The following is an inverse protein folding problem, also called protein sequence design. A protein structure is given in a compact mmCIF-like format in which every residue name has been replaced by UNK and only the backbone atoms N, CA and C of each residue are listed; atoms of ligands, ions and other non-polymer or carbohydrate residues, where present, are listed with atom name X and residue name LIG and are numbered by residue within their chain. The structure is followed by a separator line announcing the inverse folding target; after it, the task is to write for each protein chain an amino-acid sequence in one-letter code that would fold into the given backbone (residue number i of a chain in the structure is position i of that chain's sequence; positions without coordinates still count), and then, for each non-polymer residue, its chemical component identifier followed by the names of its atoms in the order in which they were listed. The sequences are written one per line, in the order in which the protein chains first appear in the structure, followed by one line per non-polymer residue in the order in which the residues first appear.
data_IF_225947321472
#
_entry.id   IF_225947321472
#
_cell.length_a   1.000
_cell.length_b   1.000
_cell.length_c   1.000
_cell.angle_alpha   90.00
_cell.angle_beta   90.00
_cell.angle_gamma   90.00
#
_symmetry.space_group_name_H-M   'P 1'
#
loop_
_entity.id
_entity.type
_entity.pdbx_description
1 polymer ?
#
# COMPACT_ATOMS: atom_id res chain seq x y z
N UNK A 1 -6.09 1.65 -5.81
CA UNK A 1 -6.08 2.94 -4.84
C UNK A 1 -7.02 3.30 -5.47
N UNK A 2 -8.15 3.94 -4.62
CA UNK A 2 -8.94 4.99 -5.60
C UNK A 2 -7.99 5.93 -5.43
N UNK A 3 -8.49 6.74 -7.05
CA UNK A 3 -7.59 8.02 -7.08
C UNK A 3 -6.24 7.60 -8.44
N UNK A 4 -6.15 6.22 -8.86
CA UNK A 4 -4.66 6.19 -9.23
C UNK A 4 -5.52 5.64 -10.60
N UNK A 5 -4.66 6.00 -11.83
CA UNK A 5 -5.04 5.02 -12.78
C UNK A 5 -4.25 3.70 -12.69
N UNK A 6 -4.55 2.60 -13.55
CA UNK A 6 -4.30 1.50 -13.51
C UNK A 6 -4.35 1.15 -15.02
N UNK A 7 -2.99 0.42 -15.33
CA UNK A 7 -2.62 0.03 -16.56
C UNK A 7 -2.13 -1.07 -17.02
N UNK A 8 -1.91 -1.71 -18.09
CA UNK A 8 -1.30 -3.14 -17.78
C UNK A 8 0.48 -3.42 -18.61
N UNK A 9 1.09 -3.19 -18.16
CA UNK A 9 2.73 -3.51 -18.53
C UNK A 9 3.05 -4.51 -18.24
N UNK A 10 3.70 -5.62 -19.65
CA UNK A 10 4.78 -6.03 -19.13
C UNK A 10 4.59 -7.85 -18.60
N UNK A 11 3.25 -7.99 -18.95
CA UNK A 11 2.02 -8.87 -18.01
C UNK A 11 2.18 -8.42 -16.84
N UNK A 12 2.43 -7.13 -16.01
CA UNK A 12 1.68 -6.52 -14.47
C UNK A 12 0.81 -5.62 -14.64
N UNK A 13 0.11 -5.39 -13.61
CA UNK A 13 -0.77 -4.57 -13.35
C UNK A 13 -0.04 -3.48 -12.89
N UNK A 14 -0.10 -1.82 -13.22
CA UNK A 14 0.76 -1.13 -12.33
C UNK A 14 -0.45 -0.18 -12.26
N UNK A 15 -0.06 0.61 -11.06
CA UNK A 15 -0.92 1.98 -10.72
C UNK A 15 -0.35 2.99 -11.30
N UNK A 16 -1.05 4.44 -12.39
CA UNK A 16 -0.02 5.71 -12.33
C UNK A 16 -0.61 6.24 -11.33
N UNK A 17 0.60 7.18 -10.56
CA UNK A 17 0.73 8.20 -9.10
C UNK A 17 1.35 9.08 -9.97
N UNK A 18 0.70 10.39 -10.14
CA UNK A 18 1.90 11.69 -10.93
C UNK A 18 2.78 11.45 -11.89
N UNK A 19 2.72 10.38 -12.74
CA UNK A 19 3.48 10.26 -13.93
C UNK A 19 4.77 9.27 -13.62
N UNK A 20 4.27 8.66 -12.34
CA UNK A 20 5.15 7.59 -11.88
C UNK A 20 4.42 5.88 -12.01
N UNK A 21 5.20 5.17 -12.41
CA UNK A 21 4.53 3.58 -12.29
C UNK A 21 4.74 3.06 -11.57
N UNK A 22 4.07 2.59 -10.75
CA UNK A 22 3.93 1.19 -9.00
C UNK A 22 3.54 0.10 -9.15
N UNK A 23 4.46 -1.42 -9.52
CA UNK A 23 3.64 -2.44 -9.42
C UNK A 23 2.41 -2.68 -8.80
N UNK A 24 1.20 -3.26 -8.75
CA UNK A 24 -0.41 -3.47 -8.26
C UNK A 24 0.28 -5.35 -7.67
N UNK A 25 0.54 -5.64 -8.60
CA UNK A 25 1.28 -7.16 -8.98
C UNK A 25 1.83 -7.77 -7.85
N UNK A 26 2.03 -8.78 -6.92
CA UNK A 26 2.84 -9.18 -5.42
C UNK A 26 3.86 -8.79 -6.30
N UNK A 27 5.42 -8.70 -5.53
CA UNK A 27 6.54 -8.89 -5.50
C UNK A 27 7.21 -10.03 -6.60
N UNK A 28 6.67 -10.96 -5.57
CA UNK A 28 7.14 -12.63 -5.97
C UNK A 28 6.55 -13.11 -7.19
N UNK A 29 5.35 -12.11 -7.95
CA UNK A 29 5.20 -12.79 -9.44
C UNK A 29 5.75 -11.46 -10.52
N UNK A 30 6.77 -10.48 -10.41
CA UNK A 30 7.19 -9.54 -11.15
C UNK A 30 8.18 -10.51 -11.75
N UNK A 31 7.43 -10.13 -13.65
CA UNK A 31 8.54 -10.55 -14.11
C UNK A 31 9.96 -9.70 -14.63
N UNK A 32 11.43 -10.53 -14.96
CA UNK A 32 12.34 -10.04 -14.89
C UNK A 32 12.32 -9.22 -16.33
N UNK A 33 12.30 -7.88 -16.03
CA UNK A 33 12.84 -7.30 -17.58
C UNK A 33 14.31 -6.36 -17.45
N UNK A 34 14.66 -5.87 -18.24
CA UNK A 34 15.73 -5.64 -18.60
C UNK A 34 15.36 -3.33 -18.21
N UNK A 35 16.14 -2.91 -18.18
CA UNK A 35 16.12 -1.71 -17.86
C UNK A 35 15.85 -0.72 -19.20
N UNK A 36 16.13 -1.03 -20.10
CA UNK A 36 15.95 -0.58 -21.42
C UNK A 36 14.36 -0.75 -22.02
N UNK A 37 14.11 -1.86 -21.62
CA UNK A 37 12.28 -2.42 -21.78
C UNK A 37 11.40 -1.24 -20.86
N UNK A 38 12.08 -1.46 -19.75
CA UNK A 38 11.41 -0.08 -18.54
C UNK A 38 11.55 1.40 -19.38
N UNK A 39 12.69 1.76 -19.94
CA UNK A 39 12.92 2.88 -20.60
C UNK A 39 11.70 2.92 -21.97
N UNK A 40 11.55 2.01 -22.82
CA UNK A 40 10.39 2.12 -23.52
C UNK A 40 9.39 2.06 -23.35
N UNK A 41 8.67 1.44 -21.89
CA UNK A 41 7.29 1.30 -21.39
C UNK A 41 7.61 3.00 -20.88
N UNK A 42 8.41 3.93 -20.45
CA UNK A 42 8.12 5.35 -19.77
C UNK A 42 8.30 6.15 -21.19
N UNK A 43 8.94 5.91 -21.94
CA UNK A 43 8.62 6.81 -23.46
C UNK A 43 7.33 6.95 -23.57
N UNK A 44 7.20 5.48 -24.43
CA UNK A 44 5.89 5.54 -25.06
C UNK A 44 4.27 5.63 -24.13
N UNK A 45 4.61 6.22 -23.11
CA UNK A 45 3.18 6.31 -22.24
C UNK A 45 3.24 7.48 -21.55
N UNK A 46 4.78 8.55 -21.78
CA UNK A 46 4.77 9.79 -20.73
C UNK A 46 5.27 9.94 -19.93
N UNK A 47 5.96 8.67 -19.20
CA UNK A 47 5.83 8.72 -17.71
C UNK A 47 7.17 9.27 -16.93
N UNK A 48 7.41 9.93 -15.64
CA UNK A 48 8.39 10.32 -15.27
C UNK A 48 9.76 9.07 -14.95
N UNK A 49 9.26 8.37 -14.48
CA UNK A 49 9.88 6.49 -13.98
C UNK A 49 8.95 5.71 -13.81
N UNK A 50 9.95 4.70 -13.63
CA UNK A 50 9.19 3.79 -13.40
C UNK A 50 9.71 2.99 -12.00
N UNK A 51 9.08 1.97 -11.26
CA UNK A 51 9.88 1.54 -9.93
C UNK A 51 8.80 -0.28 -9.72
N UNK A 52 10.10 -0.73 -9.39
CA UNK A 52 9.76 -2.35 -9.57
C UNK A 52 10.81 -2.63 -8.41
N UNK A 53 10.36 -4.02 -8.44
CA UNK A 53 11.47 -5.34 -7.07
C UNK A 53 11.80 -6.28 -7.79
N UNK A 54 12.34 -6.59 -7.17
CA UNK A 54 13.09 -7.80 -7.21
C UNK A 54 13.78 -8.78 -6.59
N UNK A 55 14.30 -10.14 -6.43
CA UNK A 55 15.08 -10.56 -5.29
C UNK A 55 13.71 -10.70 -4.03
N UNK A 56 12.72 -10.93 -4.21
CA UNK A 56 11.44 -10.59 -3.16
C UNK A 56 11.88 -11.76 -1.70
N UNK A 57 12.16 -11.42 -0.71
CA UNK A 57 11.73 -12.29 0.55
C UNK A 57 12.92 -13.25 0.07
N UNK A 58 14.27 -13.33 -0.23
CA UNK A 58 15.42 -14.20 -0.69
C UNK A 58 16.37 -14.01 0.66
N UNK A 59 16.16 -13.53 1.23
CA UNK A 59 16.76 -13.66 3.29
C UNK A 59 17.57 -12.66 2.97
N UNK A 60 18.36 -11.39 2.10
CA UNK A 60 19.42 -10.63 1.71
C UNK A 60 18.73 -9.28 2.15
N UNK A 61 19.44 -8.75 3.44
CA UNK A 61 18.84 -7.21 4.19
C UNK A 61 19.25 -6.53 3.11
N UNK A 62 18.31 -5.66 2.88
CA UNK A 62 18.07 -4.56 1.97
C UNK A 62 18.06 -3.43 2.38
N UNK A 63 18.57 -2.07 2.02
CA UNK A 63 17.21 -0.86 2.10
C UNK A 63 15.96 -0.77 1.83
N UNK A 64 15.47 -1.64 0.97
CA UNK A 64 14.05 -1.74 -0.01
C UNK A 64 13.33 -3.33 1.12
N UNK A 65 12.08 -3.05 1.59
CA UNK A 65 11.52 -4.24 2.04
C UNK A 65 10.19 -3.56 1.99
N UNK A 66 9.10 -4.58 2.19
CA UNK A 66 7.86 -4.64 2.13
C UNK A 66 7.30 -5.46 3.49
N UNK A 67 6.03 -4.96 4.31
CA UNK A 67 5.64 -5.11 5.40
C UNK A 67 4.63 -6.73 4.95
N UNK A 68 4.72 -7.84 5.75
CA UNK A 68 4.48 -8.96 5.11
C UNK A 68 4.12 -10.12 6.35
N UNK A 69 2.56 -10.37 5.94
CA UNK A 69 2.35 -11.84 6.78
C UNK A 69 2.30 -12.88 6.52
N UNK A 70 2.92 -14.32 6.75
CA UNK A 70 2.80 -15.35 5.96
C UNK A 70 2.66 -16.22 6.65
N UNK A 71 1.74 -16.08 7.88
CA UNK A 71 1.29 -17.16 8.84
C UNK A 71 0.42 -16.68 9.71
N UNK A 72 -0.61 -17.74 9.45
CA UNK A 72 -2.01 -17.61 10.21
C UNK A 72 -2.45 -17.21 11.76
N UNK A 73 -3.26 -16.57 12.29
CA UNK A 73 -2.74 -16.23 13.94
C UNK A 73 -4.08 -16.40 13.93
N UNK A 74 -4.18 -17.19 15.10
CA UNK A 74 -5.18 -17.14 16.11
C UNK A 74 -5.57 -16.35 17.16
N UNK A 75 -6.08 -16.63 18.05
CA UNK A 75 -6.81 -15.22 18.61
C UNK A 75 -5.61 -15.51 20.23
N UNK A 76 -5.33 -16.86 20.24
CA UNK A 76 -4.08 -17.64 21.10
C UNK A 76 -2.72 -16.75 20.64
N UNK A 77 -2.31 -16.62 19.69
CA UNK A 77 -1.28 -16.29 19.58
C UNK A 77 -0.64 -15.08 19.77
N UNK A 78 -1.83 -14.27 19.97
CA UNK A 78 -1.75 -12.81 20.28
C UNK A 78 -1.44 -12.13 21.54
N UNK A 79 -0.87 -11.51 21.62
CA UNK A 79 -0.42 -10.67 23.28
C UNK A 79 -1.86 -10.51 23.73
N UNK A 80 -1.89 -10.69 25.47
CA UNK A 80 -2.97 -10.48 26.24
C UNK A 80 -3.64 -9.22 25.57
N UNK A 81 -3.04 -8.03 25.66
CA UNK A 81 -3.23 -6.95 24.94
C UNK A 81 -4.37 -6.62 23.76
N UNK A 82 -3.11 -7.31 22.64
CA UNK A 82 -3.81 -7.48 21.08
C UNK A 82 -5.09 -7.88 21.18
N UNK A 83 -5.19 -9.24 21.90
CA UNK A 83 -6.47 -10.34 22.48
C UNK A 83 -7.50 -9.54 22.76
N UNK A 84 -7.08 -8.73 23.87
CA UNK A 84 -8.38 -8.10 24.79
C UNK A 84 -8.74 -7.23 23.52
N UNK A 85 -7.93 -6.95 22.86
CA UNK A 85 -8.21 -5.21 21.49
C UNK A 85 -9.37 -5.86 20.72
N UNK A 86 -8.97 -6.75 20.06
CA UNK A 86 -9.81 -7.46 18.83
C UNK A 86 -10.97 -8.47 19.56
N UNK A 87 -10.86 -9.05 20.93
CA UNK A 87 -12.28 -9.39 21.29
C UNK A 87 -12.96 -7.79 21.60
N UNK A 88 -12.46 -7.25 21.82
CA UNK A 88 -13.56 -5.66 21.94
C UNK A 88 -14.10 -5.31 20.67
N UNK A 89 -12.93 -5.34 19.48
CA UNK A 89 -13.59 -4.85 18.32
C UNK A 89 -15.08 -5.92 17.68
N UNK A 90 -14.44 -7.05 18.00
CA UNK A 90 -15.40 -8.04 17.57
C UNK A 90 -16.64 -7.94 18.23
N UNK A 91 -16.69 -7.67 19.48
CA UNK A 91 -18.19 -7.69 20.28
C UNK A 91 -18.92 -6.46 19.63
N UNK A 92 -18.21 -5.40 19.18
CA UNK A 92 -19.01 -3.76 18.69
C UNK A 92 -19.12 -4.19 17.14
N UNK A 93 -18.35 -4.85 16.45
CA UNK A 93 -18.62 -4.75 15.17
C UNK A 93 -18.48 -6.34 14.39
N UNK A 94 -19.00 -6.16 12.70
CA UNK A 94 -19.35 -7.30 12.26
C UNK A 94 -18.02 -6.59 11.18
N UNK A 95 -17.12 -7.46 10.62
CA UNK A 95 -15.92 -7.43 9.80
C UNK A 95 -15.81 -8.75 8.29
N UNK A 96 -16.59 -8.12 7.59
CA UNK A 96 -17.00 -9.42 6.75
C UNK A 96 -16.62 -9.09 4.62
N UNK A 97 -16.32 -9.60 3.89
CA UNK A 97 -16.76 -9.18 2.57
C UNK A 97 -16.87 -8.30 2.05
N UNK A 98 -17.24 -7.25 1.16
CA UNK A 98 -18.11 -6.35 0.72
C UNK A 98 -17.89 -6.49 -0.57
N UNK A 99 -19.83 -6.52 -1.00
CA UNK A 99 -19.27 -5.99 -2.50
C UNK A 99 -18.89 -4.47 -3.06
N UNK A 100 -18.44 -4.94 -4.26
CA UNK A 100 -18.57 -2.97 -5.04
C UNK A 100 -19.38 -2.27 -5.09
N UNK A 101 -20.90 -2.68 -4.82
CA UNK A 101 -22.00 -2.00 -4.74
C UNK A 101 -22.36 -1.27 -3.78
N UNK A 102 -21.64 -2.30 -2.57
CA UNK A 102 -22.15 -1.71 -1.51
C UNK A 102 -21.02 -0.20 -1.22
N UNK A 103 -19.80 -0.64 -1.84
CA UNK A 103 -18.77 0.08 -1.50
C UNK A 103 -19.16 1.94 -2.29
N UNK A 104 -19.95 1.87 -3.37
CA UNK A 104 -20.49 2.41 -4.47
C UNK A 104 -21.78 3.19 -3.28
N UNK A 105 -22.82 2.32 -2.64
CA UNK A 105 -23.81 2.99 -2.13
C UNK A 105 -23.26 3.52 -0.81
N UNK A 106 -22.31 3.01 0.20
CA UNK A 106 -22.28 3.49 1.22
C UNK A 106 -20.81 4.19 1.93
N UNK A 107 -19.81 4.06 0.68
CA UNK A 107 -18.76 4.20 1.53
C UNK A 107 -18.16 5.50 1.73
N UNK A 108 -19.04 6.54 0.60
CA UNK A 108 -18.56 7.47 1.03
C UNK A 108 -18.27 8.22 1.53
N UNK A 109 -19.68 8.20 2.59
CA UNK A 109 -19.48 9.01 4.30
C UNK A 109 -18.56 8.39 4.89
N UNK A 110 -17.75 7.63 4.95
CA UNK A 110 -16.80 6.72 5.77
C UNK A 110 -15.41 7.03 5.05
N UNK A 111 -15.14 7.44 3.58
CA UNK A 111 -13.92 7.96 3.08
C UNK A 111 -14.37 9.47 3.31
N UNK A 112 -15.16 10.06 3.12
CA UNK A 112 -15.19 11.50 3.70
C UNK A 112 -14.69 11.87 4.98
N UNK A 113 -15.39 11.42 6.43
CA UNK A 113 -14.89 11.40 7.35
C UNK A 113 -13.31 11.07 7.85
N UNK A 114 -13.13 10.17 7.25
CA UNK A 114 -11.50 9.63 7.50
C UNK A 114 -10.64 10.48 7.05
N UNK A 115 -10.79 11.00 5.81
CA UNK A 115 -10.02 11.81 5.32
C UNK A 115 -10.00 13.03 5.28
N UNK A 116 -11.42 13.97 6.10
CA UNK A 116 -10.98 14.63 7.19
C UNK A 116 -9.80 15.20 8.49
N UNK A 117 -9.13 13.80 8.56
CA UNK A 117 -8.15 14.02 9.60
C UNK A 117 -6.89 13.70 8.95
N UNK A 118 -6.76 13.48 7.69
CA UNK A 118 -5.65 13.28 7.12
C UNK A 118 -4.62 15.02 6.61
N UNK A 119 -3.77 14.78 7.24
CA UNK A 119 -2.78 16.30 7.09
C UNK A 119 -1.83 15.66 5.59
N UNK A 120 -2.94 15.90 4.58
CA UNK A 120 -2.16 15.46 3.08
C UNK A 120 -2.31 16.76 2.35
N UNK A 121 -2.14 16.87 1.14
CA UNK A 121 -1.90 18.14 -0.07
C UNK A 121 -2.76 17.37 -0.52
N UNK A 122 -2.85 16.35 -0.51
CA UNK A 122 -4.23 15.67 -1.73
C UNK A 122 -5.60 16.26 -1.87
N UNK A 123 -6.40 16.34 -2.65
CA UNK A 123 -7.27 17.04 -2.59
C UNK A 123 -8.47 15.85 -2.39
N UNK A 124 -9.39 16.15 -1.60
CA UNK A 124 -10.75 15.53 -1.30
C UNK A 124 -11.55 15.32 -2.66
N UNK A 125 -12.08 13.66 -2.51
CA UNK A 125 -12.73 13.78 -3.77
C UNK A 125 -13.88 14.16 -3.64
N UNK A 126 -14.88 14.24 -4.50
CA UNK A 126 -16.55 15.17 -4.42
C UNK A 126 -17.25 13.35 -4.69
N UNK A 127 -18.24 13.27 -4.05
CA UNK A 127 -18.92 11.81 -4.72
C UNK A 127 -18.86 11.20 -5.62
N UNK A 128 -18.85 11.89 -6.76
CA UNK A 128 -18.44 11.32 -8.54
C UNK A 128 -17.35 11.05 -8.63
N UNK A 129 -16.42 11.89 -8.04
CA UNK A 129 -14.75 11.70 -8.37
C UNK A 129 -14.52 10.04 -7.63
N UNK A 130 -15.30 10.09 -6.92
CA UNK A 130 -15.07 8.50 -5.36
C UNK A 130 -15.57 7.76 -6.31
N UNK A 131 -16.84 7.74 -6.84
CA UNK A 131 -17.46 6.66 -7.25
C UNK A 131 -17.39 6.12 -8.63
N UNK A 132 -16.78 6.94 -9.78
CA UNK A 132 -15.46 6.87 -10.44
C UNK A 132 -14.54 6.09 -10.48
N UNK A 133 -13.63 6.48 -9.72
CA UNK A 133 -12.38 6.06 -9.25
C UNK A 133 -12.63 4.35 -8.60
N UNK A 134 -13.65 4.25 -7.66
CA UNK A 134 -14.07 3.23 -7.30
C UNK A 134 -14.52 1.74 -8.46
N UNK A 135 -15.40 2.69 -9.36
CA UNK A 135 -15.54 1.69 -10.77
C UNK A 135 -14.54 1.71 -11.46
N UNK A 136 -13.30 2.51 -11.70
CA UNK A 136 -12.62 2.09 -12.51
C UNK A 136 -11.29 1.26 -11.71
N UNK A 137 -11.50 0.74 -10.56
CA UNK A 137 -10.15 -0.28 -10.10
C UNK A 137 -10.71 -1.74 -10.83
N UNK A 138 -9.20 -2.17 -10.55
CA UNK A 138 -9.11 -3.58 -11.35
C UNK A 138 -10.36 -4.51 -10.93
N UNK A 139 -10.57 -5.50 -11.69
CA UNK A 139 -11.60 -7.14 -11.71
C UNK A 139 -10.64 -7.55 -10.22
N UNK A 140 -9.48 -7.78 -10.31
CA UNK A 140 -9.42 -7.80 -9.12
C UNK A 140 -9.12 -7.34 -7.29
N UNK A 141 -9.72 -6.39 -7.47
CA UNK A 141 -10.02 -5.72 -5.97
C UNK A 141 -11.06 -6.07 -5.52
N UNK A 142 -10.98 -6.24 -4.01
CA UNK A 142 -11.72 -7.35 -3.07
C UNK A 142 -12.09 -5.87 -1.73
N UNK A 143 -13.33 -5.92 -1.24
CA UNK A 143 -13.38 -5.13 -0.36
C UNK A 143 -14.02 -5.78 0.36
N UNK A 144 -13.17 -5.32 2.19
CA UNK A 144 -13.92 -5.40 3.61
C UNK A 144 -14.77 -4.80 3.85
N UNK A 145 -15.51 -4.57 4.74
CA UNK A 145 -16.43 -3.51 5.39
C UNK A 145 -16.36 -3.67 6.85
N UNK A 146 -16.63 -2.91 7.75
CA UNK A 146 -16.86 -2.84 9.02
C UNK A 146 -17.95 -2.45 9.13
N UNK A 147 -19.06 -3.41 10.80
CA UNK A 147 -20.31 -2.82 10.41
C UNK A 147 -20.91 -2.69 12.05
N UNK A 148 -20.85 -1.44 12.45
CA UNK A 148 -21.25 -1.56 13.86
C UNK A 148 -22.52 -2.15 14.15
N UNK A 149 -22.77 -2.97 15.27
CA UNK A 149 -23.50 -3.96 15.39
C UNK A 149 -24.65 -3.68 15.80
N UNK A 150 -24.83 -2.02 16.00
CA UNK A 150 -26.19 -1.51 16.96
C UNK A 150 -26.66 -0.89 16.16
N UNK A 151 -25.94 0.26 15.03
CA UNK A 151 -26.81 0.58 14.38
C UNK A 151 -26.75 -0.23 12.31
N UNK A 152 -25.93 -0.91 12.70
CA UNK A 152 -25.82 -1.51 10.97
C UNK A 152 -25.08 -0.86 10.36
N UNK A 153 -24.57 0.28 10.59
CA UNK A 153 -23.86 1.53 9.56
C UNK A 153 -22.42 0.76 9.29
N UNK A 154 -22.05 1.10 7.73
CA UNK A 154 -20.85 1.13 7.48
C UNK A 154 -19.87 1.97 8.26
N UNK A 155 -18.68 1.47 9.25
CA UNK A 155 -17.62 2.53 9.64
C UNK A 155 -16.42 2.61 8.91
N UNK A 156 -16.18 1.19 8.51
CA UNK A 156 -14.68 1.19 7.75
C UNK A 156 -14.90 0.41 6.27
N UNK A 157 -13.75 0.66 5.67
CA UNK A 157 -13.77 -0.21 4.16
C UNK A 157 -12.03 -0.34 4.03
N UNK A 158 -11.92 -1.41 3.77
CA UNK A 158 -10.93 -1.71 2.65
C UNK A 158 -10.74 -2.16 1.61
N UNK A 159 -9.72 -1.53 0.78
CA UNK A 159 -9.72 -1.81 -0.81
C UNK A 159 -8.34 -2.89 -0.72
N UNK A 160 -8.56 -4.23 -0.92
CA UNK A 160 -7.51 -5.33 -1.32
C UNK A 160 -7.40 -5.88 -2.66
N UNK A 161 -6.32 -5.28 -2.97
CA UNK A 161 -5.87 -6.34 -4.39
C UNK A 161 -4.94 -7.31 -4.21
N UNK A 162 -6.06 -8.61 -5.08
CA UNK A 162 -5.83 -9.55 -4.74
C UNK A 162 -5.26 -10.19 -6.24
N UNK A 163 -4.02 -11.00 -6.11
CA UNK A 163 -3.53 -11.80 -7.44
C UNK A 163 -2.28 -12.79 -7.03
N UNK A 164 -2.60 -13.98 -7.42
CA UNK A 164 -1.43 -15.21 -7.60
C UNK A 164 -1.36 -15.27 -5.41
N UNK A 165 -2.40 -15.59 -5.09
CA UNK A 165 -2.64 -16.21 -3.69
C UNK A 165 -1.83 -14.98 -2.85
N UNK A 166 -2.03 -13.65 -3.17
CA UNK A 166 -1.66 -12.59 -2.37
C UNK A 166 -2.65 -11.60 -2.07
N UNK A 167 -3.18 -11.16 -0.82
CA UNK A 167 -3.77 -9.96 -0.78
C UNK A 167 -3.09 -8.80 -0.33
N UNK A 168 -3.23 -7.77 -1.15
CA UNK A 168 -2.18 -6.39 -0.71
C UNK A 168 -3.37 -5.57 -0.25
N UNK A 169 -3.25 -4.99 0.94
CA UNK A 169 -4.24 -4.23 1.58
C UNK A 169 -4.29 -2.37 1.33
N UNK A 170 -4.05 -2.12 0.27
CA UNK A 170 -4.03 -0.98 -0.75
C UNK A 170 -4.23 -0.02 -0.14
N UNK A 171 -5.81 0.18 0.61
CA UNK A 171 -6.29 1.47 1.44
C UNK A 171 -7.16 0.82 2.20
N UNK A 172 -7.28 1.40 3.65
CA UNK A 172 -7.84 1.29 4.56
C UNK A 172 -8.98 2.87 5.52
N UNK A 173 -10.02 3.06 5.09
CA UNK A 173 -10.67 4.06 5.55
C UNK A 173 -11.87 3.82 6.76
N UNK A 174 -11.07 4.06 7.77
CA UNK A 174 -12.37 4.44 8.75
C UNK A 174 -12.52 5.35 10.02
N UNK A 175 -13.67 5.58 9.96
CA UNK A 175 -14.51 6.77 10.82
C UNK A 175 -13.98 7.00 12.18
N UNK A 176 -13.54 7.82 12.32
CA UNK A 176 -12.61 8.39 13.80
C UNK A 176 -12.81 7.56 14.95
N UNK A 177 -14.81 7.57 15.32
CA UNK A 177 -15.59 6.79 16.35
C UNK A 177 -14.66 5.55 16.17
N UNK A 178 -15.41 5.11 15.36
CA UNK A 178 -14.91 3.37 15.09
C UNK A 178 -13.51 2.77 15.71
N UNK A 179 -12.53 4.30 15.02
CA UNK A 179 -11.13 3.71 15.48
C UNK A 179 -10.99 3.62 17.24
N UNK A 180 -11.76 4.39 17.85
CA UNK A 180 -11.47 4.10 19.18
C UNK A 180 -12.52 3.11 20.37
N UNK A 181 -13.01 2.48 19.30
CA UNK A 181 -13.49 1.13 19.59
C UNK A 181 -12.70 -0.09 19.44
N UNK A 182 -11.82 0.05 18.63
CA UNK A 182 -10.56 -1.04 18.35
C UNK A 182 -11.12 -1.75 16.57
N UNK A 183 -12.37 -1.06 15.76
CA UNK A 183 -12.63 -1.44 14.65
C UNK A 183 -11.19 -1.60 13.72
N UNK A 184 -10.11 -1.11 13.56
CA UNK A 184 -8.94 -1.73 13.07
C UNK A 184 -8.54 -2.80 13.28
N UNK A 185 -8.56 -3.24 14.91
CA UNK A 185 -7.96 -4.72 15.41
C UNK A 185 -9.10 -5.61 14.75
N UNK A 186 -10.27 -5.61 14.67
CA UNK A 186 -10.99 -6.51 14.52
C UNK A 186 -10.98 -6.67 12.60
N UNK A 187 -11.19 -5.28 12.01
CA UNK A 187 -10.66 -5.72 10.40
C UNK A 187 -9.38 -6.25 10.51
N UNK A 188 -8.19 -5.85 10.50
CA UNK A 188 -7.05 -7.05 10.18
C UNK A 188 -7.39 -8.37 10.67
N UNK A 189 -7.35 -8.23 12.16
CA UNK A 189 -7.83 -9.94 12.08
C UNK A 189 -8.82 -10.86 11.83
N UNK A 190 -9.66 -10.20 11.55
CA UNK A 190 -10.55 -10.58 10.24
C UNK A 190 -10.22 -11.56 8.95
N UNK A 191 -9.71 -10.53 8.16
CA UNK A 191 -8.23 -10.51 6.71
C UNK A 191 -7.47 -11.36 7.29
N UNK A 192 -7.09 -10.63 8.24
CA UNK A 192 -5.77 -12.22 8.68
C UNK A 192 -6.19 -13.43 8.58
N UNK A 193 -7.59 -14.07 9.30
CA UNK A 193 -7.43 -15.04 9.06
C UNK A 193 -8.52 -15.83 7.61
N UNK A 194 -9.03 -14.43 7.27
CA UNK A 194 -9.81 -15.02 5.84
C UNK A 194 -9.08 -15.10 5.15
N UNK A 195 -7.97 -14.66 4.46
CA UNK A 195 -6.50 -14.74 3.50
C UNK A 195 -6.03 -15.75 3.76
N UNK A 196 -5.34 -16.02 4.61
CA UNK A 196 -4.31 -16.79 5.38
C UNK A 196 -4.64 -18.56 5.63
N UNK A 197 -5.86 -18.18 6.80
CA UNK A 197 -6.25 -19.35 7.28
C UNK A 197 -7.35 -20.20 6.23
N UNK A 198 -8.39 -19.26 5.99
CA UNK A 198 -9.52 -19.51 5.44
C UNK A 198 -9.44 -20.18 3.87
N UNK A 199 -8.12 -19.02 2.92
CA UNK A 199 -7.74 -19.19 1.71
C UNK A 199 -6.52 -19.68 1.23
N UNK A 200 -5.92 -19.96 2.79
CA UNK A 200 -4.64 -20.48 2.23
C UNK A 200 -3.60 -19.68 1.48
N UNK A 201 -3.60 -18.33 1.66
CA UNK A 201 -3.19 -17.44 0.75
C UNK A 201 -1.55 -17.58 1.34
N UNK A 202 -0.78 -17.61 0.68
CA UNK A 202 0.99 -17.26 0.75
C UNK A 202 1.24 -15.81 1.80
N UNK A 203 0.87 -15.08 1.09
CA UNK A 203 0.92 -14.01 2.26
C UNK A 203 -0.23 -12.79 2.42
N UNK A 204 -0.25 -12.37 3.03
CA UNK A 204 -0.74 -10.53 3.20
C UNK A 204 -0.13 -9.64 3.14
N UNK A 205 0.42 -8.42 3.01
CA UNK A 205 0.88 -7.12 2.83
C UNK A 205 0.20 -6.16 2.23
N UNK A 206 0.60 -4.98 3.47
CA UNK A 206 0.91 -3.81 3.61
C UNK A 206 1.34 -2.82 2.06
N UNK A 207 2.33 -3.80 1.84
CA UNK A 207 2.70 -3.25 0.83
C UNK A 207 4.17 -2.58 1.03
N UNK A 208 4.97 -1.85 0.75
CA UNK A 208 6.45 -1.21 0.66
C UNK A 208 6.52 -0.14 1.84
N UNK A 209 7.87 0.12 2.37
CA UNK A 209 8.06 1.09 2.90
C UNK A 209 7.97 1.85 2.38
N UNK A 210 7.35 3.14 3.42
CA UNK A 210 7.28 4.65 2.71
C UNK A 210 8.22 5.51 2.18
N UNK A 211 8.17 6.35 1.66
CA UNK A 211 9.68 7.38 1.22
C UNK A 211 9.00 8.70 1.75
N UNK A 212 8.06 8.41 1.78
CA UNK A 212 7.25 9.80 2.48
C UNK A 212 7.30 10.67 3.65
N UNK A 213 6.61 9.37 4.50
CA UNK A 213 6.81 9.67 5.86
C UNK A 213 6.76 8.37 6.50
N UNK A 214 6.92 8.28 7.98
CA UNK A 214 6.67 7.20 8.80
C UNK A 214 5.34 7.13 8.81
N UNK A 215 5.36 5.33 8.49
CA UNK A 215 3.54 5.24 8.76
C UNK A 215 3.60 4.29 9.88
N UNK A 216 2.58 4.77 10.77
CA UNK A 216 2.84 4.05 12.12
C UNK A 216 1.85 2.83 11.96
N UNK A 217 1.47 2.47 10.73
CA UNK A 217 0.33 1.46 10.41
C UNK A 217 1.54 0.23 10.13
N UNK A 218 2.97 0.66 9.65
CA UNK A 218 3.72 -1.17 9.65
C UNK A 218 4.03 -1.16 11.17
N UNK A 219 3.94 -0.06 12.34
CA UNK A 219 4.80 -0.54 13.30
C UNK A 219 3.29 -1.05 14.10
N UNK A 220 2.34 -0.62 13.87
CA UNK A 220 1.15 -1.34 14.42
C UNK A 220 1.10 -2.77 14.04
N UNK A 221 1.01 -3.00 12.56
CA UNK A 221 0.95 -4.59 11.96
C UNK A 221 2.14 -5.39 12.31
N UNK A 222 3.65 -4.87 12.37
CA UNK A 222 4.82 -5.73 13.26
C UNK A 222 4.22 -6.16 14.77
N UNK A 223 3.70 -4.60 15.24
CA UNK A 223 4.01 -5.14 16.97
C UNK A 223 2.73 -5.93 17.20
N UNK A 224 1.30 -6.07 16.68
CA UNK A 224 0.50 -6.53 17.10
C UNK A 224 -0.41 -7.44 16.24
N UNK A 225 0.47 -7.95 15.55
CA UNK A 225 -0.02 -8.93 14.27
C UNK A 225 0.95 -10.13 13.78
N UNK A 226 2.07 -9.28 14.55
CA UNK A 226 3.59 -10.24 13.71
C UNK A 226 3.46 -10.09 12.24
N UNK A 227 2.99 -8.63 11.40
CA UNK A 227 3.94 -8.48 10.26
C UNK A 227 5.14 -8.26 10.30
N UNK A 228 6.30 -8.80 9.35
CA UNK A 228 7.80 -8.47 9.33
C UNK A 228 7.71 -8.51 8.01
N UNK A 229 9.07 -7.75 7.48
CA UNK A 229 9.67 -7.20 6.60
C UNK A 229 10.11 -8.42 5.71
N UNK A 230 9.68 -8.28 5.01
CA UNK A 230 10.38 -8.99 3.75
C UNK A 230 11.08 -7.91 2.17
N UNK A 231 12.16 -8.23 2.67
CA UNK A 231 13.43 -7.36 2.07
C UNK A 231 13.29 -7.58 0.25
N UNK A 232 13.36 -6.89 -0.76
CA UNK A 232 13.83 -6.91 -2.05
C UNK A 232 14.16 -5.82 -2.35
N UNK A 233 15.33 -6.17 -3.79
CA UNK A 233 15.99 -4.96 -4.51
C UNK A 233 15.00 -4.55 -5.32
N UNK A 234 15.02 -2.75 -4.69
CA UNK A 234 14.39 -1.83 -5.81
C UNK A 234 15.23 -1.52 -6.99
N UNK A 235 14.56 -1.55 -8.08
CA UNK A 235 15.15 -0.92 -9.17
C UNK A 235 13.70 0.24 -9.54
N UNK A 236 14.81 1.02 -10.21
CA UNK A 236 14.19 2.37 -11.00
C UNK A 236 14.86 2.92 -11.95
N UNK A 237 14.29 3.44 -12.65
CA UNK A 237 14.15 3.74 -14.63
C UNK A 237 13.44 4.65 -14.64
N UNK A 238 14.46 6.22 -14.87
CA UNK A 238 13.87 7.36 -14.59
C UNK A 238 14.01 7.65 -16.26
N UNK A 239 12.78 8.85 -16.74
CA UNK A 239 12.91 9.40 -17.94
C UNK A 239 14.17 10.43 -18.45
N UNK A 240 14.68 10.35 -19.57
CA UNK A 240 16.02 10.86 -19.41
C UNK A 240 16.48 11.82 -19.12
N UNK A 241 15.83 13.17 -19.16
CA UNK A 241 15.85 14.24 -18.54
C UNK A 241 15.66 14.27 -16.89
N UNK A 242 14.99 13.72 -16.17
CA UNK A 242 14.57 13.15 -14.94
C UNK A 242 16.03 12.39 -14.50
N UNK A 243 16.69 11.60 -15.21
CA UNK A 243 17.89 10.70 -14.72
C UNK A 243 18.88 11.85 -14.99
N UNK A 244 19.09 12.80 -15.69
CA UNK A 244 20.11 13.85 -15.26
C UNK A 244 19.73 14.47 -13.76
N UNK A 245 18.57 14.77 -13.92
CA UNK A 245 18.29 15.92 -12.93
C UNK A 245 18.88 15.19 -11.80
N UNK A 246 18.34 14.04 -11.59
CA UNK A 246 18.79 13.14 -10.20
C UNK A 246 19.98 13.28 -10.38
N UNK A 247 21.24 13.23 -11.21
CA UNK A 247 22.17 12.28 -10.99
C UNK A 247 23.54 13.78 -10.71
N UNK A 248 22.79 14.95 -10.99
CA UNK A 248 22.89 16.24 -10.52
C UNK A 248 22.61 16.99 -9.38
N UNK A 249 21.66 16.64 -8.99
CA UNK A 249 20.84 17.13 -7.80
C UNK A 249 21.77 15.73 -6.37
N UNK A 250 21.80 14.35 -6.94
CA UNK A 250 21.64 13.01 -5.88
C UNK A 250 23.24 13.87 -4.90
N UNK A 251 24.24 14.25 -5.45
CA UNK A 251 25.53 15.08 -4.11
C UNK A 251 24.51 16.39 -3.16
N UNK A 252 24.31 17.15 -3.72
CA UNK A 252 22.88 17.45 -2.55
C UNK A 252 22.06 17.13 -2.23
N UNK A 253 21.45 15.78 -2.10
CA UNK A 253 20.32 15.38 -1.19
C UNK A 253 20.22 15.83 0.04
N UNK A 254 21.21 15.97 0.94
CA UNK A 254 21.25 16.14 2.25
C UNK A 254 20.82 17.52 2.91
N UNK A 255 21.81 18.33 1.56
CA UNK A 255 20.79 20.05 1.52
C UNK A 255 19.36 20.04 1.47
N UNK A 256 19.61 19.47 -0.02
CA UNK A 256 17.68 19.58 -0.57
C UNK A 256 16.63 18.82 0.99
N UNK A 257 17.05 18.03 1.16
CA UNK A 257 15.86 17.06 2.39
C UNK A 257 15.93 18.31 4.14
N UNK A 258 16.35 19.00 3.77
CA UNK A 258 16.41 20.16 4.94
C UNK A 258 15.49 21.88 4.55
N UNK A 259 15.45 21.19 3.20
CA UNK A 259 14.56 22.34 2.87
C UNK A 259 12.66 22.25 2.83
N UNK A 260 12.12 22.49 3.37
CA UNK A 260 11.07 22.13 3.89
C UNK A 260 9.50 23.27 2.74
N UNK A 261 10.16 23.55 1.48
CA UNK A 261 9.54 24.36 0.20
C UNK A 261 9.16 22.83 -0.66
N UNK A 262 7.53 22.99 -1.12
CA UNK A 262 6.63 21.94 -1.46
C UNK A 262 7.57 21.74 -2.80
N UNK A 263 8.26 21.93 -3.75
CA UNK A 263 9.21 21.31 -5.12
C UNK A 263 10.32 20.61 -4.48
N UNK A 264 11.16 21.32 -2.93
CA UNK A 264 12.17 20.12 -2.46
C UNK A 264 11.72 19.12 -1.84
N UNK A 265 10.11 18.81 -1.35
CA UNK A 265 9.79 18.08 -0.53
C UNK A 265 9.51 16.74 -1.54
N UNK A 266 9.28 16.85 -2.94
CA UNK A 266 9.07 16.00 -3.85
C UNK A 266 10.46 15.47 -4.57
N UNK A 267 11.46 16.50 -4.78
CA UNK A 267 12.69 16.44 -4.83
C UNK A 267 13.45 15.35 -3.89
N UNK A 268 13.45 15.51 -2.62
CA UNK A 268 13.88 14.69 -1.78
C UNK A 268 13.71 13.13 -1.89
N UNK A 269 11.87 12.94 -2.05
CA UNK A 269 11.26 11.86 -1.95
C UNK A 269 11.97 10.91 -3.03
N UNK A 270 12.04 11.60 -4.12
CA UNK A 270 13.24 10.92 -5.33
C UNK A 270 14.80 10.56 -5.02
N UNK A 271 15.37 11.62 -4.39
CA UNK A 271 16.79 11.65 -4.26
C UNK A 271 16.97 10.20 -3.13
N UNK A 272 16.10 10.50 -1.80
CA UNK A 272 15.89 9.27 -1.07
C UNK A 272 15.52 8.12 -1.70
N UNK A 273 14.99 7.67 -2.70
CA UNK A 273 14.62 6.59 -3.41
C UNK A 273 15.60 5.68 -4.43
N UNK A 274 16.11 6.84 -4.80
CA UNK A 274 17.95 7.15 -5.69
C UNK A 274 18.99 6.51 -4.71
N UNK A 275 18.98 6.69 -3.43
CA UNK A 275 19.64 6.96 -2.59
C UNK A 275 19.33 4.66 -2.34
N UNK A 276 18.63 4.37 -1.96
CA UNK A 276 17.84 3.06 -1.65
C UNK A 276 18.30 2.08 -2.80
N UNK A 277 18.25 3.02 -4.16
CA UNK A 277 18.33 1.73 -5.31
C UNK A 277 19.56 1.16 -5.17
N UNK A 278 20.57 2.69 -5.26
CA UNK A 278 22.03 2.33 -5.05
C UNK A 278 22.72 1.68 -4.38
N UNK A 279 21.88 1.43 -2.86
CA UNK A 279 22.18 0.97 -1.69
C UNK A 279 21.91 -0.68 -1.72
N UNK A 280 20.68 -1.23 -2.59
CA UNK A 280 20.43 -1.98 -2.69
C UNK A 280 21.09 -2.92 -3.86
N UNK A 281 21.91 -1.70 -4.60
CA UNK A 281 22.95 -2.21 -5.79
C UNK A 281 24.45 -2.68 -5.48
N UNK A 282 24.27 -2.42 -4.18
CA UNK A 282 25.49 -2.92 -3.51
C UNK A 282 25.53 -3.92 -2.93
N UNK A 283 24.31 -4.27 -2.41
CA UNK A 283 24.29 -6.08 -1.99
C UNK A 283 24.35 -7.20 -2.61
N UNK A 284 24.25 -7.04 -4.19
CA UNK A 284 24.46 -7.61 -4.44
C UNK A 284 25.34 -8.45 -5.55
N UNK A 285 26.33 -7.57 -5.26
CA UNK A 285 27.69 -8.05 -5.64
C UNK A 285 28.69 -8.72 -4.28
#
# INVERSE_FOLDING_TARGET
MIGYGHSVHLQTHWRDNQGALFPLSPPCTLVTFSDAVARSVLESHDKLFMRWESAFDQGHHTAWWHIIKDQAVTLSDLSSNTRSKVRRGLKSFDCASISRDTVLSEAYEVYKSAFARYETHEKEFSRNEFLNAVKALPDQTEFWGVRDKVSGALVAFSENYVEAEVSFYNTIWFEPSALRKYSSYALFYEMNLHYLEERKFRYVSDGARSLSHDTQIHDFLESKFGFRKAYARLHVVYAPWLRVAVAVAFPLRNLIEKVRLGPFKKASILLKQEEIRRECAKVAN
#
